data_IF_097141548276
#
_entry.id   IF_097141548276
#
_cell.length_a   1.000
_cell.length_b   1.000
_cell.length_c   1.000
_cell.angle_alpha   90.00
_cell.angle_beta   90.00
_cell.angle_gamma   90.00
#
_symmetry.space_group_name_H-M   'P 1'
#
loop_
_entity.id
_entity.type
_entity.pdbx_description
1 polymer ?
#
# COMPACT_ATOMS: atom_id res chain seq x y z
N UNK A 1 0.69 17.02 -2.33
CA UNK A 1 -0.69 16.71 -1.76
C UNK A 1 -0.95 16.09 -0.97
N UNK A 2 -1.95 15.74 0.26
CA UNK A 2 -1.96 14.93 0.80
C UNK A 2 -3.65 14.31 0.47
N UNK A 3 -3.47 12.67 1.00
CA UNK A 3 -4.49 12.05 0.58
C UNK A 3 -5.67 12.80 1.56
N UNK A 4 -7.31 12.73 1.01
CA UNK A 4 -8.91 13.18 1.85
C UNK A 4 -8.87 12.18 2.84
N UNK A 5 -9.38 12.54 3.85
CA UNK A 5 -10.06 12.04 4.83
C UNK A 5 -10.75 10.48 4.66
N UNK A 6 -11.53 10.74 3.39
CA UNK A 6 -12.13 9.92 3.23
C UNK A 6 -10.78 8.35 2.47
N UNK A 7 -10.25 8.82 1.53
CA UNK A 7 -9.00 8.53 0.87
C UNK A 7 -8.30 7.54 2.04
N UNK A 8 -8.28 8.41 3.07
CA UNK A 8 -7.51 7.17 4.57
C UNK A 8 -8.24 6.64 4.84
N UNK A 9 -9.61 6.25 5.21
CA UNK A 9 -10.61 5.54 5.43
C UNK A 9 -10.15 4.06 4.39
N UNK A 10 -10.70 4.82 3.17
CA UNK A 10 -10.23 3.82 2.02
C UNK A 10 -8.69 2.68 2.20
N UNK A 11 -7.92 3.33 2.44
CA UNK A 11 -6.17 3.03 3.04
C UNK A 11 -6.45 2.13 3.85
N UNK A 12 -6.92 2.53 5.32
CA UNK A 12 -7.44 2.03 6.37
C UNK A 12 -8.12 0.32 5.79
N UNK A 13 -9.17 0.93 5.41
CA UNK A 13 -10.01 -0.49 5.15
C UNK A 13 -9.79 -1.57 3.94
N UNK A 14 -8.42 -1.00 3.25
CA UNK A 14 -7.92 -2.25 1.84
C UNK A 14 -6.53 -2.55 3.04
N UNK A 15 -5.77 -1.75 4.00
CA UNK A 15 -5.02 -2.05 4.55
C UNK A 15 -5.13 -3.42 5.65
N UNK A 16 -6.67 -3.48 6.00
CA UNK A 16 -7.09 -4.28 7.03
C UNK A 16 -7.36 -5.67 6.43
N UNK A 17 -8.00 -5.64 5.17
CA UNK A 17 -8.23 -6.54 4.11
C UNK A 17 -6.98 -7.40 3.68
N UNK A 18 -5.82 -6.53 3.09
CA UNK A 18 -4.12 -7.23 2.73
C UNK A 18 -4.01 -7.71 4.32
N UNK A 19 -4.23 -7.57 5.87
CA UNK A 19 -3.66 -8.57 6.68
C UNK A 19 -4.26 -9.57 6.56
N UNK A 20 -5.86 -9.21 7.09
CA UNK A 20 -6.72 -10.34 6.45
C UNK A 20 -6.47 -11.67 4.98
N UNK A 21 -5.31 -11.05 4.19
CA UNK A 21 -5.42 -11.93 3.27
C UNK A 21 -6.37 -12.54 2.07
N UNK A 22 -7.46 -11.00 2.34
CA UNK A 22 -9.15 -11.30 1.90
C UNK A 22 -8.87 -10.30 0.74
N UNK A 23 -8.03 -9.00 0.58
CA UNK A 23 -7.73 -7.85 -0.45
C UNK A 23 -8.24 -8.50 -1.62
N UNK A 24 -9.07 -8.01 -2.49
CA UNK A 24 -8.63 -8.57 -4.01
C UNK A 24 -8.09 -7.56 -4.65
N UNK A 25 -7.80 -8.13 -6.04
CA UNK A 25 -6.61 -7.05 -6.89
C UNK A 25 -6.72 -5.54 -6.55
N UNK A 26 -7.74 -5.57 -7.56
CA UNK A 26 -8.34 -4.24 -7.93
C UNK A 26 -8.54 -3.57 -6.03
N UNK A 27 -8.76 -3.84 -4.61
CA UNK A 27 -8.58 -3.38 -4.05
C UNK A 27 -6.90 -2.96 -3.59
N UNK A 28 -6.55 -3.97 -3.89
CA UNK A 28 -4.27 -3.59 -3.80
C UNK A 28 -4.22 -2.43 -4.54
N UNK A 29 -4.66 -2.42 -6.08
CA UNK A 29 -4.19 -1.67 -6.64
C UNK A 29 -4.73 0.06 -6.37
N UNK A 30 -5.88 0.00 -5.98
CA UNK A 30 -6.62 1.32 -5.01
C UNK A 30 -5.19 1.66 -4.11
N UNK A 31 -5.61 0.77 -3.28
CA UNK A 31 -4.39 0.82 -2.01
C UNK A 31 -2.83 1.36 -2.43
N UNK A 32 -2.31 0.99 -3.49
CA UNK A 32 -1.23 1.80 -4.17
C UNK A 32 -1.56 2.66 -4.36
N UNK A 33 -2.49 3.26 -5.41
CA UNK A 33 -2.73 4.42 -5.59
C UNK A 33 -2.99 5.19 -4.82
N UNK A 34 -3.94 5.13 -3.59
CA UNK A 34 -3.52 6.37 -2.60
C UNK A 34 -2.38 6.13 -2.08
N UNK A 35 -1.44 5.46 -1.72
CA UNK A 35 -0.24 5.35 -1.14
C UNK A 35 0.77 6.42 -1.64
N UNK A 36 0.61 6.34 -3.25
CA UNK A 36 1.42 7.06 -4.16
C UNK A 36 1.04 8.71 -3.71
N UNK A 37 -0.70 8.81 -3.75
CA UNK A 37 -1.30 9.94 -3.75
C UNK A 37 -0.93 10.85 -2.40
N UNK A 38 -0.66 9.78 -1.61
CA UNK A 38 -0.20 10.48 -0.38
C UNK A 38 1.15 11.17 -0.10
N UNK A 39 1.68 11.30 -1.49
CA UNK A 39 3.29 11.63 -1.33
C UNK A 39 4.43 11.08 -0.83
N UNK A 40 3.76 9.94 0.06
CA UNK A 40 5.05 9.02 0.87
C UNK A 40 5.95 8.50 -0.04
N UNK A 41 6.19 8.77 -1.30
CA UNK A 41 7.26 8.22 -2.53
C UNK A 41 8.49 7.54 -1.88
N UNK A 42 8.80 7.82 -0.98
CA UNK A 42 10.60 7.60 -0.46
C UNK A 42 10.10 6.68 0.45
N UNK A 43 8.98 6.51 1.53
CA UNK A 43 8.82 5.08 2.13
C UNK A 43 8.05 4.23 0.83
N UNK A 44 7.51 4.51 0.17
CA UNK A 44 6.73 3.37 -0.89
C UNK A 44 8.21 2.79 -1.40
N UNK A 45 9.02 3.72 -2.16
CA UNK A 45 10.21 3.46 -2.49
C UNK A 45 11.01 2.57 -1.80
N UNK A 46 11.69 2.51 -1.00
CA UNK A 46 12.04 1.69 0.20
C UNK A 46 11.82 0.52 0.18
N UNK A 47 10.14 0.68 0.44
CA UNK A 47 9.57 -0.75 0.74
C UNK A 47 9.69 -1.64 -0.39
N UNK A 48 9.48 -0.91 -1.86
CA UNK A 48 9.78 -1.69 -3.01
C UNK A 48 10.79 -2.73 -2.84
N UNK A 49 12.27 -1.69 -2.62
CA UNK A 49 12.71 -2.00 -2.96
C UNK A 49 13.19 -3.37 -1.72
N UNK A 50 13.13 -3.25 -0.63
CA UNK A 50 12.98 -4.29 0.79
C UNK A 50 12.32 -5.29 0.04
N UNK A 51 10.75 -5.54 -0.24
CA UNK A 51 10.27 -6.58 -1.04
C UNK A 51 10.55 -7.34 -2.40
N UNK A 52 12.16 -6.69 -2.80
CA UNK A 52 12.76 -7.47 -4.59
C UNK A 52 12.10 -6.57 -5.43
N UNK A 53 11.43 -5.42 -5.51
CA UNK A 53 10.64 -5.21 -6.28
C UNK A 53 11.43 -3.54 -6.68
N UNK A 54 11.76 -3.05 -8.04
CA UNK A 54 12.82 -1.93 -8.56
C UNK A 54 11.60 -0.52 -8.34
N UNK A 55 10.24 -0.72 -8.19
CA UNK A 55 9.52 -0.17 -8.78
C UNK A 55 7.88 -0.41 -8.49
N UNK A 56 6.87 0.42 -8.39
CA UNK A 56 6.00 0.45 -8.01
C UNK A 56 5.09 -0.46 -8.98
N UNK A 57 5.17 0.08 -10.19
CA UNK A 57 4.72 -0.45 -11.45
C UNK A 57 5.12 -1.91 -11.70
N UNK A 58 6.40 -2.34 -11.13
CA UNK A 58 6.86 -3.64 -11.69
C UNK A 58 6.43 -4.68 -10.58
N UNK A 59 6.01 -3.93 -9.57
CA UNK A 59 5.11 -4.59 -8.34
C UNK A 59 3.53 -5.07 -8.64
N UNK A 60 2.73 -3.36 -9.26
CA UNK A 60 1.50 -3.79 -9.75
C UNK A 60 1.78 -4.55 -11.24
N UNK A 61 2.76 -5.17 -11.86
CA UNK A 61 3.14 -6.15 -12.85
C UNK A 61 2.79 -7.58 -12.52
N UNK A 62 3.47 -7.41 -11.22
CA UNK A 62 3.64 -8.89 -10.48
C UNK A 62 2.76 -9.17 -10.26
N UNK A 63 1.89 -8.23 -9.47
CA UNK A 63 0.20 -8.62 -8.72
C UNK A 63 -0.70 -8.97 -10.04
N UNK A 64 -0.36 -8.41 -11.10
CA UNK A 64 -0.99 -9.00 -12.50
C UNK A 64 -0.96 -9.98 -12.90
N UNK A 65 0.37 -10.49 -12.61
CA UNK A 65 0.46 -11.94 -13.21
C UNK A 65 -0.60 -13.06 -12.30
N UNK A 66 -1.26 -12.07 -11.14
CA UNK A 66 -2.06 -13.24 -10.18
C UNK A 66 -0.94 -14.31 -9.66
N UNK A 67 0.03 -14.15 -9.36
CA UNK A 67 0.88 -14.54 -8.42
C UNK A 67 0.77 -13.58 -6.72
N UNK A 68 -0.50 -13.92 -6.38
CA UNK A 68 -0.71 -13.49 -4.85
C UNK A 68 0.36 -14.00 -3.70
N UNK A 69 1.61 -13.51 -3.68
CA UNK A 69 2.91 -14.02 -2.84
C UNK A 69 2.11 -13.38 -1.13
N UNK A 70 1.46 -14.08 -0.79
CA UNK A 70 1.69 -14.06 0.41
C UNK A 70 2.49 -13.16 1.40
N UNK A 71 3.73 -12.79 0.78
CA UNK A 71 5.19 -12.02 1.11
C UNK A 71 4.70 -10.89 0.92
N UNK A 72 4.21 -10.46 -0.58
CA UNK A 72 3.84 -9.56 -1.13
C UNK A 72 2.74 -8.54 -0.46
N UNK A 73 1.56 -9.39 0.12
CA UNK A 73 0.44 -8.70 0.71
C UNK A 73 0.90 -8.45 2.07
N UNK A 74 1.87 -9.24 2.80
CA UNK A 74 2.01 -8.99 4.25
C UNK A 74 3.32 -7.34 3.97
N UNK A 75 4.03 -7.48 3.18
CA UNK A 75 4.76 -6.48 3.31
C UNK A 75 3.74 -5.20 2.91
N UNK A 76 2.85 -5.01 2.03
CA UNK A 76 1.93 -4.14 1.53
C UNK A 76 1.08 -3.80 3.00
N UNK A 77 0.79 -4.68 3.74
CA UNK A 77 -0.22 -4.47 4.99
C UNK A 77 0.90 -3.36 6.08
N UNK A 78 2.23 -3.38 6.06
CA UNK A 78 3.30 -3.18 6.97
C UNK A 78 3.31 -1.87 6.55
N UNK A 79 3.58 -2.21 5.22
CA UNK A 79 3.47 -0.29 4.53
C UNK A 79 2.52 0.99 4.76
N UNK A 80 1.53 0.29 4.51
CA UNK A 80 -0.01 0.82 4.71
C UNK A 80 0.07 1.07 6.16
N UNK A 81 0.42 0.38 7.01
CA UNK A 81 0.23 0.66 8.51
C UNK A 81 1.22 1.28 8.48
N UNK A 82 2.70 1.68 8.26
CA UNK A 82 3.30 2.81 8.34
C UNK A 82 2.83 4.46 7.77
N UNK A 83 1.92 4.36 6.68
CA UNK A 83 1.77 5.40 6.26
C UNK A 83 0.61 6.30 6.81
N UNK A 84 -0.30 5.29 7.31
CA UNK A 84 -1.73 5.33 8.54
C UNK A 84 -1.03 5.82 9.88
N UNK A 85 -0.39 5.30 10.22
CA UNK A 85 0.83 5.94 11.60
C UNK A 85 1.00 7.36 11.54
N UNK A 86 2.05 7.29 10.48
CA UNK A 86 2.77 8.66 9.94
C UNK A 86 1.89 9.81 9.47
N UNK A 87 0.52 9.59 9.03
CA UNK A 87 -0.66 10.43 8.79
C UNK A 87 -1.28 10.76 10.56
N UNK A 88 -1.35 9.84 11.02
CA UNK A 88 -1.80 9.93 12.27
C UNK A 88 -1.17 10.98 13.48
N UNK A 89 0.35 11.19 13.23
CA UNK A 89 1.58 11.89 13.52
C UNK A 89 1.48 12.87 12.97
N UNK A 90 1.38 13.26 11.84
CA UNK A 90 1.09 14.91 11.32
C UNK A 90 -0.27 15.52 11.76
N UNK A 91 -0.88 14.54 12.10
CA UNK A 91 -2.81 15.68 12.48
C UNK A 91 -2.71 16.01 13.70
N UNK A 92 -1.26 15.98 14.42
CA UNK A 92 -1.05 16.53 15.97
C UNK A 92 -0.23 17.39 16.08
#
# INVERSE_FOLDING_TARGET
MGLLVKEYKELEEAQKKLTTNTATFDEIQRFLDLMEKSGNKTEMSDYMKNIGFNSMDEFKASLNNKKKNEDLVKGLAIVGGAVLVAWLLTRK
#
